data_IF_190800787604
#
_entry.id   IF_190800787604
#
_cell.length_a   1.000
_cell.length_b   1.000
_cell.length_c   1.000
_cell.angle_alpha   90.00
_cell.angle_beta   90.00
_cell.angle_gamma   90.00
#
_symmetry.space_group_name_H-M   'P 1'
#
loop_
_entity.id
_entity.type
_entity.pdbx_description
1 polymer ?
#
# COMPACT_ATOMS: atom_id res chain seq x y z
N UNK A 1 -27.61 26.89 -14.66
CA UNK A 1 -26.82 26.03 -13.60
C UNK A 1 -26.99 24.41 -13.95
N UNK A 2 -28.25 23.46 -14.54
CA UNK A 2 -28.02 22.51 -15.03
C UNK A 2 -27.20 22.00 -16.24
N UNK A 3 -27.01 23.00 -17.01
CA UNK A 3 -25.44 22.76 -17.49
C UNK A 3 -24.15 22.15 -16.57
N UNK A 4 -23.48 22.87 -15.86
CA UNK A 4 -22.55 23.53 -15.61
C UNK A 4 -22.69 22.62 -14.39
N UNK A 5 -23.47 21.79 -13.50
CA UNK A 5 -23.44 21.14 -12.98
C UNK A 5 -23.48 19.18 -13.72
N UNK A 6 -23.87 19.41 -15.28
CA UNK A 6 -23.54 18.05 -15.87
C UNK A 6 -22.18 18.10 -16.29
N UNK A 7 -21.51 19.36 -17.32
CA UNK A 7 -20.29 19.38 -16.82
C UNK A 7 -19.37 19.14 -15.71
N UNK A 8 -19.60 19.99 -14.79
CA UNK A 8 -18.93 19.68 -13.15
C UNK A 8 -18.91 17.73 -12.82
N UNK A 9 -19.69 17.12 -13.61
CA UNK A 9 -19.40 15.39 -13.25
C UNK A 9 -19.21 15.12 -14.17
N UNK A 10 -18.77 15.26 -15.41
CA UNK A 10 -18.42 14.81 -16.52
C UNK A 10 -17.12 14.74 -16.26
N UNK A 11 -16.44 16.17 -16.02
CA UNK A 11 -14.89 16.43 -16.02
C UNK A 11 -14.77 15.48 -14.80
N UNK A 12 -15.05 16.03 -13.65
CA UNK A 12 -14.88 15.28 -12.38
C UNK A 12 -14.52 13.34 -12.80
N UNK A 13 -15.55 12.92 -13.38
CA UNK A 13 -15.56 11.41 -13.58
C UNK A 13 -13.99 11.21 -14.99
N UNK A 14 -14.01 12.04 -15.88
CA UNK A 14 -12.66 12.03 -16.25
C UNK A 14 -11.68 12.06 -16.24
N UNK A 15 -11.79 13.22 -15.24
CA UNK A 15 -10.29 13.70 -14.40
C UNK A 15 -9.86 12.08 -13.75
N UNK A 16 -10.98 11.57 -12.41
CA UNK A 16 -10.80 10.37 -11.89
C UNK A 16 -9.98 9.44 -12.93
N UNK A 17 -11.01 9.00 -13.70
CA UNK A 17 -10.65 7.55 -14.71
C UNK A 17 -9.08 8.02 -15.39
N UNK A 18 -8.61 9.11 -16.03
CA UNK A 18 -6.83 9.21 -15.87
C UNK A 18 -6.11 9.08 -14.40
N UNK A 19 -6.94 9.93 -13.53
CA UNK A 19 -5.85 9.29 -12.07
C UNK A 19 -5.58 8.00 -11.97
N UNK A 20 -6.29 6.99 -12.11
CA UNK A 20 -6.54 5.57 -12.07
C UNK A 20 -6.20 5.18 -13.31
N UNK A 21 -5.70 5.40 -14.33
CA UNK A 21 -4.61 5.26 -15.63
C UNK A 21 -3.07 5.64 -14.90
N UNK A 22 -3.00 6.68 -14.46
CA UNK A 22 -2.15 7.07 -13.78
C UNK A 22 -1.59 8.21 -14.63
N UNK A 23 -2.01 8.52 -15.51
CA UNK A 23 -2.19 9.34 -16.42
C UNK A 23 -1.93 10.86 -15.91
N UNK A 24 -1.42 11.01 -14.58
CA UNK A 24 -1.39 12.61 -13.40
C UNK A 24 -1.10 13.47 -14.46
N UNK A 25 -0.38 14.11 -14.56
CA UNK A 25 -0.06 14.71 -15.37
C UNK A 25 -1.27 15.47 -16.52
N UNK A 26 -2.10 14.68 -17.18
CA UNK A 26 -3.10 14.53 -18.07
C UNK A 26 -4.53 14.98 -16.59
N UNK A 27 -4.85 14.19 -16.20
CA UNK A 27 -5.76 14.37 -14.94
C UNK A 27 -5.36 15.74 -13.96
N UNK A 28 -4.22 16.41 -13.95
CA UNK A 28 -3.86 17.90 -13.82
C UNK A 28 -4.47 19.11 -14.97
N UNK A 29 -4.08 18.60 -15.81
CA UNK A 29 -4.83 19.23 -17.09
C UNK A 29 -6.64 19.60 -17.38
N UNK A 30 -7.16 18.47 -16.84
CA UNK A 30 -8.49 18.71 -17.08
C UNK A 30 -8.88 19.08 -15.34
N UNK A 31 -8.36 18.50 -14.58
CA UNK A 31 -9.02 19.61 -13.23
C UNK A 31 -8.41 20.68 -13.55
N UNK A 32 -7.70 21.53 -13.89
CA UNK A 32 -7.36 22.80 -13.98
C UNK A 32 -8.45 22.85 -15.06
N UNK A 33 -8.58 22.34 -16.21
CA UNK A 33 -9.47 23.82 -17.37
C UNK A 33 -11.14 23.45 -16.11
N UNK A 34 -11.35 22.47 -15.52
CA UNK A 34 -12.43 23.06 -15.14
C UNK A 34 -12.60 23.97 -13.54
N UNK A 35 -11.38 24.03 -13.19
CA UNK A 35 -11.62 24.89 -11.90
C UNK A 35 -11.31 26.31 -12.49
N UNK A 36 -11.33 26.51 -13.80
CA UNK A 36 -11.19 27.59 -14.60
C UNK A 36 -12.93 28.15 -14.35
N UNK A 37 -13.98 27.55 -14.89
CA UNK A 37 -15.39 27.87 -14.69
C UNK A 37 -15.75 27.70 -13.18
N UNK A 38 -15.12 26.49 -12.21
CA UNK A 38 -15.68 26.25 -11.30
C UNK A 38 -14.59 26.46 -9.88
N UNK A 39 -13.83 28.20 -9.66
CA UNK A 39 -12.71 27.72 -8.94
C UNK A 39 -12.96 27.79 -7.50
N UNK A 40 -14.16 27.11 -6.57
CA UNK A 40 -14.26 27.02 -5.34
C UNK A 40 -14.51 25.72 -5.55
N UNK A 41 -14.76 24.67 -6.48
CA UNK A 41 -14.76 23.14 -6.52
C UNK A 41 -13.31 22.50 -5.74
N UNK A 42 -14.11 22.18 -4.43
CA UNK A 42 -13.11 21.20 -3.13
C UNK A 42 -12.92 19.61 -4.03
N UNK A 43 -13.43 19.29 -4.26
CA UNK A 43 -13.41 17.99 -5.25
C UNK A 43 -12.68 18.17 -6.11
N UNK A 44 -12.61 19.11 -6.98
CA UNK A 44 -12.00 19.08 -8.38
C UNK A 44 -10.60 19.58 -7.91
N UNK A 45 -10.29 20.51 -7.10
CA UNK A 45 -9.12 20.94 -5.78
C UNK A 45 -8.18 19.60 -5.50
N UNK A 46 -9.13 18.56 -5.07
CA UNK A 46 -8.44 17.69 -4.29
C UNK A 46 -7.69 16.38 -5.38
N UNK A 47 -8.30 16.82 -6.62
CA UNK A 47 -8.10 15.56 -7.83
C UNK A 47 -6.69 16.19 -8.47
N UNK A 48 -6.68 17.77 -8.13
CA UNK A 48 -5.43 18.29 -8.72
C UNK A 48 -4.59 18.55 -7.86
N UNK A 49 -4.65 18.38 -6.09
CA UNK A 49 -3.66 18.24 -5.56
C UNK A 49 -2.82 16.93 -5.27
N UNK A 50 -3.56 15.71 -5.73
CA UNK A 50 -3.36 14.49 -5.75
C UNK A 50 -2.57 14.17 -6.80
N UNK A 51 -3.02 14.30 -8.17
CA UNK A 51 -2.32 14.55 -9.53
C UNK A 51 -1.16 15.37 -9.18
N UNK A 52 -0.88 16.44 -8.48
CA UNK A 52 0.36 17.17 -8.42
C UNK A 52 1.26 16.62 -7.33
N UNK A 53 0.89 16.04 -6.63
CA UNK A 53 1.66 14.72 -5.74
C UNK A 53 2.30 13.90 -6.29
N UNK A 54 1.64 12.96 -6.68
CA UNK A 54 2.16 11.90 -8.00
C UNK A 54 3.11 12.42 -8.85
N UNK A 55 2.87 13.89 -9.29
CA UNK A 55 4.11 14.12 -10.66
C UNK A 55 5.07 15.56 -9.82
N UNK A 56 5.43 14.82 -8.38
CA UNK A 56 6.59 15.83 -7.42
C UNK A 56 6.59 17.21 -7.64
N UNK A 57 5.05 17.88 -8.00
CA UNK A 57 5.06 19.24 -7.66
C UNK A 57 3.96 19.83 -6.46
N UNK A 58 5.09 19.55 -5.61
CA UNK A 58 4.73 19.31 -4.18
C UNK A 58 4.18 20.92 -3.70
N UNK A 59 4.96 22.12 -4.11
CA UNK A 59 4.54 23.66 -3.71
C UNK A 59 2.87 23.83 -4.46
N UNK A 60 2.81 23.77 -5.27
CA UNK A 60 1.74 23.69 -6.00
C UNK A 60 0.33 22.94 -5.50
N UNK A 61 0.82 21.92 -5.21
CA UNK A 61 0.08 20.50 -4.30
C UNK A 61 -0.40 21.09 -2.74
N UNK A 62 0.42 21.73 -2.11
CA UNK A 62 0.22 22.90 -0.92
C UNK A 62 -1.10 23.88 -1.08
N UNK A 63 -0.48 24.69 -2.46
CA UNK A 63 -1.31 25.63 -2.47
C UNK A 63 -2.91 25.43 -2.57
N UNK A 64 -2.80 24.25 -3.75
CA UNK A 64 -4.31 23.76 -4.04
C UNK A 64 -4.64 23.11 -2.33
N UNK A 65 -4.05 22.40 -1.98
CA UNK A 65 -4.58 21.91 -0.36
C UNK A 65 -4.77 23.39 0.60
N UNK A 66 -4.32 24.35 0.57
CA UNK A 66 -4.71 25.55 1.40
C UNK A 66 -5.83 26.05 1.10
N UNK A 67 -6.33 26.21 -0.14
CA UNK A 67 -7.29 26.68 -1.09
C UNK A 67 -8.48 26.33 -0.98
N UNK A 68 -8.32 24.68 -0.14
CA UNK A 68 -9.34 23.69 -0.12
C UNK A 68 -9.35 23.72 1.07
N UNK A 69 -8.77 23.69 2.21
CA UNK A 69 -9.05 24.00 3.85
C UNK A 69 -9.67 25.42 3.74
N UNK A 70 -9.06 26.23 2.73
CA UNK A 70 -10.05 27.91 3.08
C UNK A 70 -11.49 27.75 3.29
N UNK A 71 -12.04 26.87 2.47
CA UNK A 71 -13.53 26.85 2.01
C UNK A 71 -14.63 25.36 3.12
N UNK A 72 -13.26 24.89 3.27
CA UNK A 72 -13.43 23.15 3.85
C UNK A 72 -12.59 22.89 4.80
N UNK A 73 -12.40 23.47 6.16
CA UNK A 73 -11.40 22.74 7.21
C UNK A 73 -11.14 21.52 7.75
N UNK A 74 -11.96 20.77 7.17
CA UNK A 74 -12.07 18.87 8.10
C UNK A 74 -12.03 18.34 6.47
N UNK A 75 -11.60 18.54 5.32
CA UNK A 75 -11.49 18.11 3.81
C UNK A 75 -10.62 16.77 4.21
N UNK A 76 -11.11 15.54 4.41
CA UNK A 76 -10.06 14.56 4.64
C UNK A 76 -9.09 13.84 3.33
N UNK A 77 -9.56 14.70 2.13
CA UNK A 77 -9.11 14.19 0.68
C UNK A 77 -7.50 15.55 0.85
N UNK A 78 -8.01 16.62 1.50
CA UNK A 78 -6.78 17.33 1.74
C UNK A 78 -5.83 17.39 2.81
N UNK A 79 -5.92 16.67 3.82
CA UNK A 79 -5.25 16.11 5.04
C UNK A 79 -4.94 15.15 4.53
N UNK A 80 -5.32 13.91 3.83
CA UNK A 80 -4.70 12.94 3.19
C UNK A 80 -3.38 13.04 1.94
N UNK A 81 -3.39 14.81 0.91
CA UNK A 81 -2.46 14.83 0.49
C UNK A 81 -1.11 15.37 1.05
N UNK A 82 -1.36 16.21 1.93
CA UNK A 82 -0.55 16.51 3.30
C UNK A 82 0.54 15.84 3.90
N UNK A 83 0.21 14.60 4.01
CA UNK A 83 0.50 13.18 4.64
C UNK A 83 1.36 12.92 3.66
N UNK A 84 0.56 12.41 2.36
CA UNK A 84 1.70 12.34 1.27
C UNK A 84 2.87 13.21 0.63
N UNK A 85 2.57 14.28 0.79
CA UNK A 85 3.90 14.66 0.51
C UNK A 85 4.71 15.34 1.93
N UNK A 86 3.82 15.32 2.76
CA UNK A 86 5.08 15.16 3.70
C UNK A 86 6.47 13.71 4.01
N UNK A 87 5.59 12.95 3.21
CA UNK A 87 6.05 10.98 3.25
C UNK A 87 6.96 11.14 2.16
N UNK A 88 6.78 11.95 0.95
CA UNK A 88 7.72 11.83 -0.24
C UNK A 88 8.68 12.91 -0.15
N UNK A 89 8.41 14.18 1.26
CA UNK A 89 9.96 14.86 1.46
C UNK A 89 10.75 14.22 2.64
N UNK A 90 10.20 13.18 2.84
CA UNK A 90 10.95 11.97 4.35
C UNK A 90 10.58 13.22 5.55
N UNK A 91 9.96 13.74 5.59
CA UNK A 91 9.16 14.71 6.97
C UNK A 91 8.71 13.65 7.71
N UNK A 92 9.20 12.63 8.50
CA UNK A 92 8.52 11.57 9.39
C UNK A 92 7.80 12.03 10.72
N UNK A 93 8.56 13.20 10.83
CA UNK A 93 7.58 13.81 12.05
C UNK A 93 6.61 14.95 11.76
N UNK A 94 6.72 15.14 10.94
CA UNK A 94 5.36 15.78 10.35
C UNK A 94 3.89 15.11 9.64
N UNK A 95 4.73 14.08 9.22
CA UNK A 95 3.84 13.11 8.87
C UNK A 95 2.83 12.18 10.08
N UNK A 96 3.45 11.98 10.57
CA UNK A 96 2.98 11.11 11.66
C UNK A 96 1.82 12.34 12.59
N UNK A 97 2.38 13.17 12.52
CA UNK A 97 1.25 14.54 13.60
C UNK A 97 -0.04 14.73 12.61
N UNK A 98 0.46 14.97 11.29
CA UNK A 98 -0.47 14.53 9.98
C UNK A 98 -1.74 13.80 10.06
N UNK A 99 -0.97 12.43 10.35
CA UNK A 99 -1.77 11.43 10.46
C UNK A 99 -2.72 11.03 11.63
N UNK A 100 -2.11 11.63 13.12
CA UNK A 100 -2.92 11.65 13.82
C UNK A 100 -3.89 12.52 14.02
N UNK A 101 -3.67 13.96 13.49
CA UNK A 101 -4.78 14.70 13.62
C UNK A 101 -5.95 14.25 12.50
N UNK A 102 -5.84 13.84 11.40
CA UNK A 102 -6.58 12.98 10.61
C UNK A 102 -7.50 12.19 11.17
N UNK A 103 -6.96 11.29 11.87
CA UNK A 103 -7.45 9.99 12.40
C UNK A 103 -8.36 10.66 13.64
N UNK A 104 -7.99 11.75 14.19
CA UNK A 104 -8.28 12.34 15.37
C UNK A 104 -10.12 13.23 14.65
N UNK A 105 -9.68 13.97 13.75
CA UNK A 105 -11.09 14.66 12.62
C UNK A 105 -11.96 13.14 12.29
N UNK A 106 -11.59 12.20 11.43
CA UNK A 106 -12.05 10.90 11.20
C UNK A 106 -13.00 10.88 12.18
N UNK A 107 -12.56 10.56 13.38
CA UNK A 107 -13.21 9.57 14.27
C UNK A 107 -14.67 10.70 14.79
N UNK A 108 -14.21 11.75 14.95
CA UNK A 108 -15.19 12.67 15.70
C UNK A 108 -16.47 13.06 14.39
N UNK A 109 -15.96 12.88 13.33
CA UNK A 109 -17.03 12.90 12.11
C UNK A 109 -18.02 11.94 12.32
N UNK A 110 -17.03 10.44 12.26
CA UNK A 110 -18.17 9.66 12.47
C UNK A 110 -18.99 9.67 13.90
N UNK A 111 -18.56 10.45 14.47
CA UNK A 111 -19.41 9.92 16.08
C UNK A 111 -20.59 11.19 15.55
N UNK A 112 -20.48 12.44 15.07
CA UNK A 112 -21.37 13.57 14.94
C UNK A 112 -22.35 13.01 13.53
N UNK A 113 -21.63 12.61 12.53
CA UNK A 113 -22.61 12.27 11.05
C UNK A 113 -22.30 10.74 11.14
N UNK A 114 -23.89 9.91 11.27
CA UNK A 114 -23.91 8.49 10.91
C UNK A 114 -23.80 8.09 9.47
N UNK A 115 -24.40 8.95 8.54
CA UNK A 115 -24.54 8.87 7.42
C UNK A 115 -22.83 9.04 6.59
N UNK A 116 -22.22 9.78 7.08
CA UNK A 116 -20.79 9.49 6.80
C UNK A 116 -19.58 8.72 7.37
N UNK A 117 -20.63 8.13 8.20
CA UNK A 117 -19.25 6.88 8.78
C UNK A 117 -18.98 6.22 7.99
N UNK A 118 -19.68 5.73 6.59
CA UNK A 118 -19.40 4.18 5.60
C UNK A 118 -18.10 4.90 5.10
N UNK A 119 -18.42 6.14 4.87
CA UNK A 119 -16.96 6.90 4.24
C UNK A 119 -16.01 7.36 4.74
N UNK A 120 -15.73 7.63 6.03
CA UNK A 120 -14.89 8.35 7.13
C UNK A 120 -14.13 6.84 7.61
N UNK A 121 -14.83 5.83 7.44
CA UNK A 121 -14.73 4.47 8.04
C UNK A 121 -13.57 4.05 6.86
N UNK A 122 -13.58 4.27 5.12
CA UNK A 122 -12.72 3.78 4.49
C UNK A 122 -11.40 4.73 4.67
N UNK A 123 -11.37 5.99 4.53
CA UNK A 123 -10.56 7.34 5.29
C UNK A 123 -10.01 6.60 6.35
N UNK A 124 -10.24 6.39 6.95
CA UNK A 124 -10.08 6.24 8.81
C UNK A 124 -8.86 4.65 8.70
N UNK A 125 -9.03 3.99 7.94
CA UNK A 125 -8.60 2.31 7.80
C UNK A 125 -7.25 2.75 7.06
N UNK A 126 -7.34 3.68 6.21
CA UNK A 126 -6.02 3.90 5.34
C UNK A 126 -5.17 4.93 6.03
N UNK A 127 -6.00 5.52 6.97
CA UNK A 127 -4.94 6.53 7.98
C UNK A 127 -4.24 5.59 8.87
N UNK A 128 -4.73 4.87 9.22
CA UNK A 128 -4.02 3.96 10.12
C UNK A 128 -3.21 3.19 9.50
N UNK A 129 -3.24 2.50 8.46
CA UNK A 129 -2.33 1.98 7.59
C UNK A 129 -1.22 2.58 7.47
N UNK A 130 -1.15 4.15 6.87
CA UNK A 130 -0.10 4.53 7.11
C UNK A 130 0.45 5.70 8.12
N UNK A 131 -0.16 5.29 9.32
CA UNK A 131 0.56 5.48 10.60
C UNK A 131 1.46 4.90 10.91
N UNK A 132 0.97 3.41 10.76
CA UNK A 132 1.84 1.57 10.87
C UNK A 132 3.16 2.07 10.28
N UNK A 133 3.02 2.40 8.97
CA UNK A 133 3.97 2.45 8.11
C UNK A 133 5.32 3.41 8.60
N UNK A 134 4.56 4.98 8.51
CA UNK A 134 5.63 5.82 9.39
C UNK A 134 5.44 5.37 10.71
N UNK A 135 5.42 5.47 11.52
CA UNK A 135 5.36 4.54 13.15
C UNK A 135 6.36 3.65 12.57
N UNK A 136 6.52 2.25 12.26
CA UNK A 136 7.76 1.16 11.76
C UNK A 136 9.17 2.24 11.13
N UNK A 137 9.05 3.26 10.33
CA UNK A 137 9.86 3.95 9.57
C UNK A 137 10.41 4.90 11.23
N UNK A 138 9.47 5.08 11.85
CA UNK A 138 10.16 6.18 13.29
C UNK A 138 10.98 4.90 14.53
N UNK A 139 10.70 3.45 14.28
CA UNK A 139 11.32 2.87 15.39
C UNK A 139 10.61 2.61 16.50
N UNK A 140 9.17 3.25 16.17
CA UNK A 140 7.95 2.91 17.06
C UNK A 140 7.24 1.96 16.87
N UNK A 141 7.38 0.74 17.16
CA UNK A 141 6.96 -0.66 17.02
C UNK A 141 6.05 -1.44 17.42
N UNK A 142 5.40 -0.46 18.55
CA UNK A 142 4.77 -0.90 19.53
C UNK A 142 3.06 -0.30 18.87
N UNK A 143 3.28 0.97 18.85
CA UNK A 143 2.43 1.74 17.97
C UNK A 143 1.88 1.57 16.35
N UNK A 144 3.43 1.13 16.30
CA UNK A 144 2.92 0.78 14.76
C UNK A 144 1.89 -0.67 15.09
N UNK A 145 2.44 -2.03 15.59
CA UNK A 145 1.20 -2.90 15.36
C UNK A 145 -0.09 -2.11 15.58
N UNK A 146 -0.22 -1.29 16.69
CA UNK A 146 -1.75 -1.13 17.66
C UNK A 146 -2.33 -0.65 15.93
N UNK A 147 -1.59 0.28 15.41
CA UNK A 147 -2.42 1.23 14.34
C UNK A 147 -2.43 -0.07 12.50
N UNK A 148 -1.71 -0.69 12.68
CA UNK A 148 -2.39 -1.64 11.73
C UNK A 148 -3.06 -2.92 12.06
N UNK A 149 -3.14 -2.69 13.45
CA UNK A 149 -4.23 -3.65 13.52
C UNK A 149 -6.24 -2.86 13.84
N UNK A 150 -5.56 -1.50 13.75
CA UNK A 150 -6.61 -0.81 13.96
C UNK A 150 -6.84 -0.24 12.52
N UNK A 151 -6.48 -0.40 11.41
CA UNK A 151 -6.02 -0.41 10.33
C UNK A 151 -7.43 -1.81 9.94
N UNK A 152 -6.94 -3.17 10.12
CA UNK A 152 -7.50 -4.25 9.73
C UNK A 152 -9.09 -4.60 10.33
N UNK A 153 -9.09 -3.72 11.82
CA UNK A 153 -10.28 -3.98 11.67
C UNK A 153 -11.55 -3.15 11.40
N UNK A 154 -10.61 -2.28 10.83
CA UNK A 154 -12.04 -1.39 9.84
C UNK A 154 -12.06 -1.79 8.17
N UNK A 155 -11.32 -3.04 7.84
CA UNK A 155 -11.14 -3.51 6.33
C UNK A 155 -12.42 -4.49 6.64
N UNK A 156 -12.97 -3.70 4.93
CA UNK A 156 -13.83 -5.41 4.47
C UNK A 156 -13.45 -5.80 3.85
N UNK A 157 -12.47 -5.63 2.98
CA UNK A 157 -11.66 -6.70 2.14
C UNK A 157 -11.07 -7.61 3.13
N UNK A 158 -11.25 -9.00 2.82
CA UNK A 158 -10.06 -9.99 3.35
C UNK A 158 -8.41 -9.81 3.03
N UNK A 159 -8.41 -9.64 1.97
CA UNK A 159 -7.16 -9.27 0.81
C UNK A 159 -6.68 -8.22 1.51
N UNK A 160 -6.73 -6.97 1.82
CA UNK A 160 -6.70 -5.71 2.47
C UNK A 160 -6.72 -5.98 3.92
N UNK A 161 -7.31 -6.62 4.75
CA UNK A 161 -7.35 -7.01 6.23
C UNK A 161 -6.25 -8.03 6.28
N UNK A 162 -5.73 -8.85 5.54
CA UNK A 162 -4.37 -9.85 5.75
C UNK A 162 -3.58 -9.12 5.25
N UNK A 163 -3.51 -8.03 4.41
CA UNK A 163 -1.98 -6.89 4.42
C UNK A 163 -2.08 -6.28 5.43
N UNK A 164 -2.83 -5.84 6.63
CA UNK A 164 -2.52 -5.25 7.76
C UNK A 164 -1.98 -6.08 8.90
N UNK A 165 -2.84 -7.23 9.19
CA UNK A 165 -2.32 -8.32 10.04
C UNK A 165 -0.89 -8.26 9.62
N UNK A 166 -0.49 -8.76 8.31
CA UNK A 166 0.77 -9.18 7.91
C UNK A 166 1.84 -7.49 8.76
N UNK A 167 1.56 -6.55 8.21
CA UNK A 167 2.23 -5.33 8.41
C UNK A 167 2.76 -5.05 9.97
N UNK A 168 1.01 -5.78 10.67
CA UNK A 168 1.65 -6.24 12.19
C UNK A 168 2.02 -6.87 12.73
N UNK A 169 2.56 -8.39 12.29
CA UNK A 169 3.31 -9.11 12.29
C UNK A 169 4.76 -9.07 12.00
N UNK A 170 4.87 -8.14 11.32
CA UNK A 170 6.15 -7.59 10.53
C UNK A 170 6.96 -6.86 11.73
N UNK A 171 6.11 -5.75 11.86
CA UNK A 171 6.10 -4.79 12.96
C UNK A 171 6.62 -4.95 14.70
N UNK A 172 6.35 -6.12 14.26
CA UNK A 172 6.17 -7.20 15.92
C UNK A 172 7.44 -7.83 16.01
N UNK A 173 8.32 -7.80 14.95
CA UNK A 173 9.89 -8.08 14.95
C UNK A 173 10.78 -7.26 15.84
N UNK A 174 10.34 -6.45 15.32
CA UNK A 174 11.20 -5.08 16.44
C UNK A 174 10.86 -4.65 17.34
N UNK A 175 9.59 -5.22 18.05
CA UNK A 175 9.73 -5.33 19.27
C UNK A 175 10.89 -5.74 19.97
N UNK A 176 11.20 -5.24 21.62
CA UNK A 176 11.69 -5.85 22.60
C UNK A 176 11.08 -7.23 22.77
N UNK A 177 12.39 -8.15 22.36
CA UNK A 177 11.84 -9.87 22.96
C UNK A 177 10.89 -10.11 24.33
N UNK A 178 10.81 -9.54 25.17
CA UNK A 178 10.05 -9.36 26.21
C UNK A 178 8.43 -9.47 25.99
N UNK A 179 8.21 -8.45 25.00
CA UNK A 179 6.63 -7.93 24.59
C UNK A 179 6.31 -8.73 23.61
N UNK A 180 7.11 -8.97 22.44
CA UNK A 180 6.37 -10.26 21.44
C UNK A 180 5.63 -11.40 21.33
N UNK A 181 6.11 -12.15 22.98
CA UNK A 181 4.60 -13.43 23.62
C UNK A 181 3.32 -12.78 23.87
N UNK A 182 3.52 -11.36 23.86
CA UNK A 182 1.93 -10.82 23.71
C UNK A 182 0.99 -10.79 22.56
N UNK A 183 1.99 -10.68 21.37
CA UNK A 183 1.21 -10.82 20.00
C UNK A 183 1.62 -12.53 19.36
N UNK A 184 1.61 -12.93 19.85
CA UNK A 184 1.66 -14.90 19.74
C UNK A 184 0.75 -15.15 18.55
N UNK A 185 -0.55 -14.43 19.44
CA UNK A 185 -2.05 -14.80 18.85
C UNK A 185 -2.41 -14.24 17.41
N UNK A 186 -1.28 -13.23 16.78
CA UNK A 186 -1.68 -12.49 16.02
C UNK A 186 -1.38 -13.94 14.64
N UNK A 187 -0.62 -14.70 15.03
CA UNK A 187 0.09 -15.51 13.66
C UNK A 187 -1.50 -16.37 13.74
N UNK A 188 -1.94 -17.00 14.81
CA UNK A 188 -3.52 -17.51 14.48
C UNK A 188 -4.92 -16.93 13.75
N UNK A 189 -4.62 -15.76 13.98
CA UNK A 189 -5.62 -14.62 13.73
C UNK A 189 -5.65 -14.70 12.01
N UNK A 190 -4.01 -14.42 11.79
CA UNK A 190 -3.60 -14.65 10.11
C UNK A 190 -3.99 -15.57 9.23
N UNK A 191 -3.65 -16.77 10.21
CA UNK A 191 -3.71 -17.90 9.43
C UNK A 191 -5.09 -18.55 9.62
N UNK A 192 -6.29 -17.94 9.83
CA UNK A 192 -7.89 -18.15 10.36
C UNK A 192 -8.18 -17.05 9.20
N UNK A 193 -7.25 -16.43 8.91
CA UNK A 193 -7.81 -15.33 7.62
C UNK A 193 -8.04 -16.17 6.50
N UNK A 194 -7.16 -17.16 6.06
CA UNK A 194 -7.30 -18.37 4.96
C UNK A 194 -7.51 -19.97 5.44
N UNK A 195 -8.13 -20.22 6.35
CA UNK A 195 -9.06 -21.60 6.76
C UNK A 195 -9.62 -22.29 5.51
N UNK A 196 -10.32 -21.30 4.76
CA UNK A 196 -10.91 -22.19 3.65
C UNK A 196 -10.15 -22.47 2.18
N UNK A 197 -8.55 -21.85 2.36
CA UNK A 197 -7.55 -22.11 1.23
C UNK A 197 -7.07 -23.85 1.67
N UNK A 198 -7.19 -24.68 0.49
CA UNK A 198 -6.91 -25.85 0.49
C UNK A 198 -5.66 -26.27 -0.13
N UNK A 199 -4.71 -27.08 0.39
CA UNK A 199 -3.75 -27.31 -0.29
C UNK A 199 -4.02 -27.63 -1.56
N UNK A 200 -3.00 -27.38 -2.61
CA UNK A 200 -3.47 -27.95 -4.07
C UNK A 200 -2.72 -29.22 -4.54
N UNK A 201 -2.28 -29.60 -3.37
CA UNK A 201 -0.85 -30.60 -3.74
C UNK A 201 -1.68 -31.79 -2.73
N UNK A 202 -2.28 -33.03 -3.46
CA UNK A 202 -2.52 -33.99 -2.44
C UNK A 202 -1.30 -34.84 -2.29
N UNK A 203 -1.56 -35.95 -1.13
CA UNK A 203 -0.75 -37.16 -1.10
C UNK A 203 0.03 -37.61 -2.34
N UNK A 204 -1.21 -37.93 -2.86
CA UNK A 204 -1.32 -38.81 -4.28
C UNK A 204 -0.37 -37.88 -5.30
N UNK A 205 0.01 -36.50 -5.15
CA UNK A 205 0.72 -35.46 -5.82
C UNK A 205 2.22 -35.87 -5.50
N UNK A 206 2.63 -36.42 -4.51
CA UNK A 206 3.67 -36.53 -3.72
C UNK A 206 4.37 -37.65 -4.30
N UNK A 207 3.94 -38.61 -4.74
CA UNK A 207 3.89 -39.79 -5.98
C UNK A 207 4.14 -39.50 -7.33
N UNK A 208 4.56 -38.31 -7.79
CA UNK A 208 4.87 -38.05 -8.86
C UNK A 208 5.86 -38.42 -9.49
N UNK A 209 6.44 -39.57 -10.55
CA UNK A 209 7.21 -40.15 -11.34
C UNK A 209 8.25 -39.57 -11.77
N UNK A 210 8.69 -38.40 -11.23
CA UNK A 210 9.83 -38.06 -12.02
C UNK A 210 11.18 -38.40 -11.92
N UNK A 211 12.10 -38.60 -12.87
CA UNK A 211 13.26 -39.01 -12.55
C UNK A 211 14.04 -38.23 -11.53
N UNK A 212 13.61 -36.99 -11.29
CA UNK A 212 14.68 -36.15 -10.51
C UNK A 212 13.49 -35.53 -9.56
N UNK A 213 13.69 -34.77 -8.47
CA UNK A 213 12.97 -33.85 -7.42
C UNK A 213 13.07 -32.34 -8.29
N UNK A 214 12.16 -31.72 -8.26
CA UNK A 214 11.83 -30.85 -9.06
C UNK A 214 11.66 -29.67 -7.80
N UNK A 215 12.54 -28.62 -7.81
CA UNK A 215 12.96 -27.39 -6.88
C UNK A 215 12.14 -26.31 -7.50
N UNK A 216 11.29 -25.58 -7.42
CA UNK A 216 10.90 -24.11 -7.60
C UNK A 216 11.13 -22.97 -6.55
N UNK A 217 12.42 -22.08 -7.13
CA UNK A 217 12.33 -21.29 -6.21
C UNK A 217 11.48 -19.58 -6.96
N UNK A 218 11.01 -19.27 -5.89
CA UNK A 218 9.75 -17.85 -6.20
C UNK A 218 10.47 -16.70 -5.56
N UNK A 219 11.15 -15.57 -5.87
CA UNK A 219 11.59 -14.43 -5.23
C UNK A 219 11.26 -13.41 -6.40
N UNK A 220 11.36 -12.09 -5.92
CA UNK A 220 11.22 -11.13 -6.96
C UNK A 220 12.54 -10.56 -6.49
N UNK A 221 13.59 -11.22 -6.06
CA UNK A 221 14.53 -10.83 -5.73
C UNK A 221 15.99 -11.47 -6.08
N UNK A 222 16.06 -12.32 -7.13
CA UNK A 222 16.83 -13.05 -7.62
C UNK A 222 17.28 -11.89 -8.85
N UNK A 223 17.87 -11.12 -8.71
CA UNK A 223 18.81 -10.04 -9.06
C UNK A 223 20.04 -9.55 -8.09
N UNK A 224 20.56 -8.55 -8.34
CA UNK A 224 21.57 -7.93 -7.69
C UNK A 224 20.90 -7.61 -6.64
N UNK A 225 20.72 -8.07 -4.97
CA UNK A 225 20.06 -7.67 -3.41
C UNK A 225 20.44 -9.37 -2.90
N UNK A 226 20.39 -9.05 -1.83
CA UNK A 226 21.01 -9.70 -0.53
C UNK A 226 20.63 -10.41 -0.99
N UNK A 227 19.10 -11.49 -1.15
CA UNK A 227 18.77 -12.74 -1.54
C UNK A 227 19.43 -13.44 -2.47
N UNK A 228 19.38 -12.78 -3.58
CA UNK A 228 19.82 -13.40 -4.70
C UNK A 228 21.75 -13.60 -4.47
N UNK A 229 22.09 -12.89 -3.60
CA UNK A 229 23.39 -13.71 -3.67
C UNK A 229 23.77 -14.86 -2.68
N UNK A 230 22.70 -14.79 -1.88
CA UNK A 230 22.81 -15.85 -0.77
C UNK A 230 22.59 -17.10 -1.24
N UNK A 231 20.95 -17.01 -2.26
CA UNK A 231 20.73 -18.40 -2.47
C UNK A 231 21.69 -18.80 -4.19
N UNK A 232 22.38 -18.02 -4.62
CA UNK A 232 23.46 -18.30 -6.02
C UNK A 232 24.14 -19.99 -5.64
N UNK A 233 24.78 -20.24 -4.46
CA UNK A 233 25.07 -21.55 -4.57
C UNK A 233 24.03 -22.82 -4.72
N UNK A 234 22.99 -22.47 -4.00
CA UNK A 234 21.66 -23.27 -3.94
C UNK A 234 21.36 -23.65 -5.62
N UNK A 235 21.11 -22.47 -6.31
CA UNK A 235 20.33 -22.23 -7.70
C UNK A 235 21.97 -22.82 -9.00
N UNK A 236 23.12 -22.42 -8.40
CA UNK A 236 24.53 -23.14 -9.35
C UNK A 236 25.13 -24.40 -9.43
N UNK A 237 25.14 -25.02 -7.89
CA UNK A 237 25.84 -26.13 -7.44
C UNK A 237 24.98 -27.04 -6.93
N UNK A 238 23.82 -27.18 -7.31
CA UNK A 238 23.10 -29.00 -6.97
C UNK A 238 23.54 -29.69 -7.86
N UNK A 239 23.33 -30.66 -7.36
CA UNK A 239 23.31 -32.07 -7.79
C UNK A 239 22.12 -32.26 -9.28
N UNK A 240 22.43 -32.31 -10.11
CA UNK A 240 22.07 -32.21 -11.52
C UNK A 240 21.60 -33.48 -11.54
N UNK A 241 22.18 -34.75 -11.31
CA UNK A 241 21.42 -36.01 -11.36
C UNK A 241 20.27 -36.44 -10.68
N UNK A 242 20.18 -35.85 -9.30
CA UNK A 242 18.88 -35.59 -8.45
C UNK A 242 18.37 -34.85 -8.40
N UNK A 243 18.64 -33.26 -8.87
CA UNK A 243 17.44 -32.33 -8.59
C UNK A 243 17.24 -31.66 -10.33
N UNK A 244 15.96 -31.09 -10.69
CA UNK A 244 15.68 -30.23 -11.74
C UNK A 244 15.53 -28.62 -11.16
N UNK A 245 16.01 -27.62 -11.00
CA UNK A 245 15.95 -26.68 -10.26
C UNK A 245 15.20 -25.48 -11.04
N UNK A 246 14.24 -24.70 -10.82
CA UNK A 246 13.84 -23.34 -11.63
C UNK A 246 13.16 -22.46 -10.92
N UNK A 247 14.07 -21.38 -11.37
CA UNK A 247 13.92 -20.10 -10.87
C UNK A 247 12.35 -19.14 -11.53
N UNK A 248 11.80 -18.90 -10.31
CA UNK A 248 9.94 -17.82 -10.90
C UNK A 248 10.33 -16.66 -10.44
N UNK A 249 11.02 -15.76 -11.15
CA UNK A 249 11.45 -14.18 -10.74
C UNK A 249 10.40 -12.96 -10.87
N UNK A 250 10.21 -12.05 -10.48
CA UNK A 250 9.53 -10.85 -11.00
C UNK A 250 10.23 -9.99 -10.73
N UNK A 251 11.51 -9.46 -11.04
CA UNK A 251 12.04 -8.59 -11.50
C UNK A 251 12.58 -8.46 -12.74
N UNK A 252 13.12 -6.92 -12.91
CA UNK A 252 14.28 -7.14 -14.28
C UNK A 252 15.48 -8.16 -14.06
N UNK A 253 16.11 -8.40 -14.94
CA UNK A 253 17.08 -9.63 -15.09
C UNK A 253 18.29 -8.82 -14.88
N UNK A 254 19.68 -9.15 -14.71
CA UNK A 254 20.86 -8.28 -14.39
C UNK A 254 21.70 -9.17 -14.55
N UNK A 255 23.00 -8.89 -14.71
CA UNK A 255 24.20 -9.34 -13.95
C UNK A 255 24.23 -11.06 -13.92
N UNK A 256 23.55 -10.47 -12.37
CA UNK A 256 23.58 -11.56 -10.98
C UNK A 256 22.39 -12.70 -11.86
N UNK A 257 21.40 -12.77 -12.44
CA UNK A 257 20.48 -13.30 -12.11
C UNK A 257 20.72 -14.05 -13.95
N UNK A 258 21.48 -13.58 -14.37
CA UNK A 258 22.43 -14.28 -15.90
C UNK A 258 23.32 -15.50 -15.15
N UNK A 259 23.28 -15.53 -13.91
CA UNK A 259 24.36 -16.94 -13.53
C UNK A 259 23.82 -17.19 -13.13
N UNK A 260 22.52 -17.26 -12.71
CA UNK A 260 22.20 -18.56 -12.55
C UNK A 260 20.95 -19.09 -13.62
N UNK A 261 20.92 -19.01 -15.50
CA UNK A 261 20.47 -19.55 -16.01
C UNK A 261 21.72 -20.55 -16.68
N UNK A 262 22.87 -20.63 -16.40
CA UNK A 262 24.06 -21.72 -16.46
C UNK A 262 23.44 -22.78 -15.48
N UNK A 263 23.13 -22.01 -14.12
CA UNK A 263 22.69 -22.97 -13.38
C UNK A 263 21.23 -23.92 -13.43
N UNK A 264 20.43 -23.22 -13.18
CA UNK A 264 18.77 -23.64 -13.23
C UNK A 264 18.62 -24.28 -15.05
N UNK A 265 17.61 -25.32 -14.70
CA UNK A 265 16.49 -25.65 -15.99
C UNK A 265 15.52 -24.95 -16.67
N UNK A 266 15.74 -24.44 -17.38
CA UNK A 266 14.39 -23.47 -18.59
C UNK A 266 13.20 -23.99 -18.18
#
# INVERSE_FOLDING_TARGET
MDDVQALRQEILLRANDLYEKREYARAAEVAQELLTVLPEDAEMRYILAAALTQTGAYDAARAEVARIRAVCPDHAGAARQEVYIDRAEGRLATEIAHLRALIDMLKRRMAEEEERRAHDAVFLASAYSLLGSALTEAGEAQEAVAAFLASAQLETERAQGAVEYSNALFAVNYLPTHLRPAYAGLAHVYDALFADVLPRAEAADAVRGHARIRIGYISPDLCVHPVGRLVRPLLTQYDRTQFAVHCYARCAEDALSETFRCGCVA
#
